data_IF_368755528468
#
_entry.id   IF_368755528468
#
_cell.length_a   1.000
_cell.length_b   1.000
_cell.length_c   1.000
_cell.angle_alpha   90.00
_cell.angle_beta   90.00
_cell.angle_gamma   90.00
#
_symmetry.space_group_name_H-M   'P 1'
#
loop_
_entity.id
_entity.type
_entity.pdbx_description
1 polymer ?
#
# COMPACT_ATOMS: atom_id res chain seq x y z
N UNK A 1 10.31 -9.25 -3.24
CA UNK A 1 8.87 -8.95 -3.90
C UNK A 1 8.27 -10.06 -3.68
N UNK A 2 8.25 -11.44 -3.38
CA UNK A 2 6.82 -12.32 -3.61
C UNK A 2 6.37 -12.12 -2.30
N UNK A 3 7.74 -11.82 -1.00
CA UNK A 3 7.14 -11.57 0.47
C UNK A 3 6.68 -10.16 0.74
N UNK A 4 7.34 -9.06 -0.33
CA UNK A 4 6.88 -7.81 0.63
C UNK A 4 5.37 -7.51 0.31
N UNK A 5 4.92 -8.02 -1.19
CA UNK A 5 3.74 -8.35 -1.35
C UNK A 5 2.29 -8.76 -0.38
N UNK A 6 3.17 -9.89 0.03
CA UNK A 6 2.35 -10.78 0.95
C UNK A 6 1.98 -9.95 2.29
N UNK A 7 3.23 -9.49 3.02
CA UNK A 7 3.00 -8.07 3.78
C UNK A 7 2.16 -7.45 3.72
N UNK A 8 2.24 -6.75 2.45
CA UNK A 8 1.05 -5.61 2.40
C UNK A 8 -0.57 -6.44 2.52
N UNK A 9 -0.47 -7.54 1.60
CA UNK A 9 -1.55 -8.09 1.80
C UNK A 9 -2.28 -8.43 3.34
N UNK A 10 -1.37 -9.19 3.96
CA UNK A 10 -1.37 -9.31 5.31
C UNK A 10 -2.15 -7.85 6.21
N UNK A 11 -1.17 -7.04 6.22
CA UNK A 11 -1.82 -5.66 6.85
C UNK A 11 -2.64 -5.23 6.56
N UNK A 12 -2.76 -5.03 4.71
CA UNK A 12 -4.41 -4.91 4.35
C UNK A 12 -5.87 -5.52 4.75
N UNK A 13 -5.35 -6.44 5.07
CA UNK A 13 -6.39 -7.44 5.80
C UNK A 13 -6.83 -7.35 7.00
N UNK A 14 -5.89 -7.23 8.18
CA UNK A 14 -6.08 -6.60 9.12
C UNK A 14 -6.63 -5.29 9.30
N UNK A 15 -6.05 -4.38 8.81
CA UNK A 15 -7.13 -3.03 8.57
C UNK A 15 -8.18 -3.12 7.86
N UNK A 16 -8.82 -3.93 7.18
CA UNK A 16 -10.33 -4.34 6.65
C UNK A 16 -11.08 -4.57 7.55
N UNK A 17 -10.73 -5.62 8.67
CA UNK A 17 -10.93 -5.95 10.19
C UNK A 17 -11.55 -5.47 10.79
N UNK A 18 -11.06 -4.35 10.88
CA UNK A 18 -10.97 -3.49 11.82
C UNK A 18 -11.28 -2.06 11.38
N UNK A 19 -11.87 -2.08 9.91
CA UNK A 19 -12.41 -0.67 9.97
C UNK A 19 -14.32 -1.11 9.42
N UNK A 20 -15.23 -0.02 9.42
CA UNK A 20 -16.26 -0.10 9.23
C UNK A 20 -16.49 -0.66 7.71
N UNK A 21 -17.67 -1.43 6.89
CA UNK A 21 -17.50 -1.92 5.85
C UNK A 21 -17.17 -1.19 4.73
N UNK A 22 -17.78 0.37 4.75
CA UNK A 22 -17.63 0.79 3.89
C UNK A 22 -16.24 1.32 3.63
N UNK A 23 -15.40 2.28 5.00
CA UNK A 23 -13.99 1.60 4.69
C UNK A 23 -13.07 1.05 4.07
N UNK A 24 -13.91 -0.39 4.74
CA UNK A 24 -13.12 -1.68 3.93
C UNK A 24 -13.32 -2.20 2.56
N UNK A 25 -14.00 -1.41 1.90
CA UNK A 25 -14.61 -1.39 0.75
C UNK A 25 -13.34 -0.50 -0.25
N UNK A 26 -13.57 0.76 0.33
CA UNK A 26 -12.41 1.97 -0.22
C UNK A 26 -11.04 1.62 0.08
N UNK A 27 -10.69 0.45 1.40
CA UNK A 27 -9.28 0.19 1.06
C UNK A 27 -8.92 -0.76 0.37
N UNK A 28 -9.56 -1.84 0.34
CA UNK A 28 -9.52 -2.79 -0.98
C UNK A 28 -9.32 -2.07 -2.38
N UNK A 29 -10.77 -1.10 -3.15
CA UNK A 29 -9.93 -0.70 -3.98
C UNK A 29 -8.74 0.36 -4.51
N UNK A 30 -8.59 1.28 -3.17
CA UNK A 30 -7.08 1.63 -2.97
C UNK A 30 -6.33 0.67 -3.20
N UNK A 31 -5.65 -0.22 -2.71
CA UNK A 31 -4.91 -1.37 -2.57
C UNK A 31 -4.79 -2.04 -3.84
N UNK A 32 -5.94 -2.56 -4.56
CA UNK A 32 -5.57 -3.00 -5.63
C UNK A 32 -5.19 -1.89 -7.23
N UNK A 33 -5.35 -0.46 -6.77
CA UNK A 33 -5.33 0.01 -7.81
C UNK A 33 -3.20 0.36 -7.00
N UNK A 34 -3.07 0.17 -6.02
CA UNK A 34 -1.67 -0.19 -5.89
C UNK A 34 -0.83 -0.85 -5.72
N UNK A 35 -1.67 -2.24 -6.20
CA UNK A 35 -0.88 -3.50 -6.96
C UNK A 35 -0.67 -3.94 -8.08
N UNK A 36 -1.58 -2.45 -8.78
CA UNK A 36 -1.42 -2.82 -10.25
C UNK A 36 -0.11 -1.92 -10.34
N UNK A 37 -0.22 -0.78 -9.98
CA UNK A 37 0.96 0.19 -10.08
C UNK A 37 2.51 -0.69 -10.17
N UNK A 38 2.35 -1.33 -8.94
CA UNK A 38 3.55 -2.57 -8.50
C UNK A 38 4.19 -3.46 -9.31
N UNK A 39 3.01 -3.68 -9.91
CA UNK A 39 2.80 -4.88 -10.69
C UNK A 39 3.56 -4.28 -12.24
N UNK A 40 3.42 -2.33 -12.49
CA UNK A 40 3.67 -2.62 -13.95
C UNK A 40 4.75 -1.49 -13.66
N UNK A 41 5.09 -1.00 -12.68
CA UNK A 41 6.53 0.10 -12.44
C UNK A 41 7.50 -0.35 -11.64
N UNK A 42 7.23 -1.60 -10.54
CA UNK A 42 8.06 -2.06 -9.95
C UNK A 42 8.06 -1.69 -8.53
N UNK A 43 8.46 -2.10 -7.26
CA UNK A 43 7.90 -1.82 -6.00
C UNK A 43 8.46 -0.44 -5.36
N UNK A 44 10.02 -0.54 -6.07
CA UNK A 44 10.74 0.80 -5.47
C UNK A 44 10.54 1.95 -6.41
N UNK A 45 9.72 1.97 -7.40
CA UNK A 45 9.24 3.02 -8.02
C UNK A 45 8.15 3.92 -7.86
N UNK A 46 7.13 2.82 -7.29
CA UNK A 46 6.00 2.98 -6.94
C UNK A 46 6.19 3.95 -5.06
N UNK A 47 7.01 3.81 -4.60
CA UNK A 47 7.33 3.96 -3.42
C UNK A 47 8.19 5.56 -3.38
N UNK A 48 8.92 5.29 -4.63
CA UNK A 48 9.62 6.75 -5.34
C UNK A 48 8.61 7.50 -4.89
N UNK A 49 7.46 7.39 -5.60
CA UNK A 49 6.05 8.26 -6.63
C UNK A 49 5.68 8.48 -5.62
N UNK A 50 4.87 7.73 -5.15
CA UNK A 50 4.34 8.15 -3.31
C UNK A 50 5.19 9.52 -2.42
N UNK A 51 6.41 9.36 -2.44
CA UNK A 51 7.76 9.99 -1.80
C UNK A 51 7.88 11.25 -2.07
N UNK A 52 7.39 11.49 -3.52
CA UNK A 52 7.56 12.47 -4.28
C UNK A 52 5.73 13.67 -4.02
N UNK A 53 4.99 12.99 -4.29
CA UNK A 53 3.81 13.81 -3.30
C UNK A 53 3.63 13.81 -2.32
N UNK A 54 4.12 13.24 -1.27
CA UNK A 54 3.80 13.23 0.31
C UNK A 54 5.10 14.86 0.82
N UNK A 55 4.19 15.59 1.31
CA UNK A 55 4.89 16.34 2.01
C UNK A 55 5.29 15.83 3.26
N UNK A 56 5.20 14.63 3.69
CA UNK A 56 4.97 13.69 4.72
C UNK A 56 6.59 13.29 4.93
N UNK A 57 7.66 13.80 5.73
CA UNK A 57 8.91 13.35 6.11
C UNK A 57 8.78 11.90 7.05
N UNK A 58 9.03 10.45 5.80
CA UNK A 58 8.42 9.24 6.18
C UNK A 58 10.19 8.88 6.80
N UNK A 59 10.09 8.92 8.63
CA UNK A 59 11.36 8.30 9.32
C UNK A 59 11.30 6.88 9.51
N UNK A 60 12.41 6.46 8.74
CA UNK A 60 12.55 5.19 8.25
C UNK A 60 13.99 4.98 9.18
N UNK A 61 13.94 4.46 10.50
CA UNK A 61 15.08 4.32 11.51
C UNK A 61 15.54 2.76 10.68
N UNK A 62 17.02 2.52 11.06
CA UNK A 62 18.00 1.91 9.96
C UNK A 62 17.70 0.26 11.54
#
# INVERSE_FOLDING_TARGET
MRNEIQELRDIINILKDMMPEDCAEILQEKFDILLKDIKEKGLDEVIKDWYKDSDVEVILES
#
